data_IF_125759774288
#
_entry.id   IF_125759774288
#
_cell.length_a   1.000
_cell.length_b   1.000
_cell.length_c   1.000
_cell.angle_alpha   90.00
_cell.angle_beta   90.00
_cell.angle_gamma   90.00
#
_symmetry.space_group_name_H-M   'P 1'
#
loop_
_entity.id
_entity.type
_entity.pdbx_description
1 polymer ?
#
# COMPACT_ATOMS: atom_id res chain seq x y z
N UNK A 1 -5.74 -38.75 -8.17
CA UNK A 1 -5.92 -37.64 -7.91
C UNK A 1 -7.02 -36.87 -6.66
N UNK A 2 -8.25 -37.33 -7.01
CA UNK A 2 -9.63 -37.38 -6.42
C UNK A 2 -9.23 -38.28 -4.77
N UNK A 3 -9.06 -39.30 -5.11
CA UNK A 3 -7.95 -39.87 -3.38
C UNK A 3 -7.23 -39.01 -2.47
N UNK A 4 -6.90 -37.90 -3.22
CA UNK A 4 -5.67 -37.41 -2.41
C UNK A 4 -6.32 -36.00 -1.84
N UNK A 5 -7.63 -35.61 -2.38
CA UNK A 5 -8.33 -34.63 -2.29
C UNK A 5 -9.09 -34.84 -1.22
N UNK A 6 -9.66 -36.35 -1.32
CA UNK A 6 -10.29 -36.81 0.42
C UNK A 6 -9.45 -36.60 1.30
N UNK A 7 -8.44 -37.18 1.36
CA UNK A 7 -7.26 -37.35 2.58
C UNK A 7 -6.57 -36.46 3.07
N UNK A 8 -6.74 -35.03 2.01
CA UNK A 8 -6.71 -33.73 2.49
C UNK A 8 -7.47 -32.66 3.04
N UNK A 9 -8.61 -32.82 2.27
CA UNK A 9 -10.10 -32.27 2.58
C UNK A 9 -11.08 -32.59 3.27
N UNK A 10 -10.74 -34.01 3.76
CA UNK A 10 -11.99 -34.42 3.88
C UNK A 10 -12.59 -34.03 5.26
N UNK A 11 -11.91 -33.73 6.09
CA UNK A 11 -12.11 -33.00 7.47
C UNK A 11 -13.09 -31.43 6.74
N UNK A 12 -13.32 -30.85 5.58
CA UNK A 12 -13.53 -30.18 5.71
C UNK A 12 -14.83 -30.08 4.87
N UNK A 13 -15.65 -31.12 4.93
CA UNK A 13 -16.77 -31.00 4.55
C UNK A 13 -17.05 -31.31 3.14
N UNK A 14 -18.10 -32.21 2.41
CA UNK A 14 -18.37 -32.78 1.49
C UNK A 14 -18.68 -32.09 0.16
N UNK A 15 -18.80 -30.58 0.86
CA UNK A 15 -19.20 -29.08 -0.02
C UNK A 15 -17.40 -28.98 -0.69
N UNK A 16 -17.08 -29.27 -0.13
CA UNK A 16 -15.17 -28.64 -0.15
C UNK A 16 -14.79 -30.00 -0.83
N UNK A 17 -15.16 -31.10 -0.87
CA UNK A 17 -14.59 -32.13 -1.25
C UNK A 17 -14.76 -31.98 -2.75
N UNK A 18 -16.33 -31.72 -2.78
CA UNK A 18 -16.87 -31.71 -4.57
C UNK A 18 -16.58 -30.38 -4.98
N UNK A 19 -15.92 -29.54 -4.30
CA UNK A 19 -15.96 -28.38 -5.33
C UNK A 19 -14.38 -28.59 -5.99
N UNK A 20 -13.72 -29.08 -4.59
CA UNK A 20 -12.22 -29.76 -5.68
C UNK A 20 -12.18 -31.02 -6.97
N UNK A 21 -13.48 -31.59 -6.56
CA UNK A 21 -13.51 -32.42 -7.76
C UNK A 21 -14.16 -31.91 -8.86
N UNK A 22 -14.87 -31.30 -8.67
CA UNK A 22 -15.28 -30.45 -9.73
C UNK A 22 -13.86 -29.29 -10.48
N UNK A 23 -13.40 -28.90 -9.66
CA UNK A 23 -12.12 -28.41 -10.51
C UNK A 23 -10.87 -28.82 -11.07
N UNK A 24 -10.92 -30.49 -10.50
CA UNK A 24 -10.17 -31.58 -11.65
C UNK A 24 -10.93 -31.72 -12.92
N UNK A 25 -11.89 -32.18 -13.00
CA UNK A 25 -12.77 -32.42 -13.70
C UNK A 25 -12.75 -31.42 -15.13
N UNK A 26 -13.00 -30.05 -14.38
CA UNK A 26 -12.52 -28.96 -15.52
C UNK A 26 -11.43 -28.69 -15.77
N UNK A 27 -10.11 -29.15 -15.01
CA UNK A 27 -8.82 -29.40 -15.52
C UNK A 27 -8.30 -29.90 -16.54
N UNK A 28 -9.41 -30.34 -17.20
CA UNK A 28 -9.00 -31.43 -18.41
C UNK A 28 -9.47 -30.34 -19.09
N UNK A 29 -10.22 -29.56 -19.01
CA UNK A 29 -10.70 -28.56 -20.53
C UNK A 29 -9.83 -27.23 -20.85
N UNK A 30 -8.80 -27.68 -20.94
CA UNK A 30 -7.46 -26.89 -21.24
C UNK A 30 -7.62 -26.88 -23.27
N UNK A 31 -6.85 -25.66 -23.33
CA UNK A 31 -7.06 -25.67 -24.59
C UNK A 31 -5.39 -25.74 -24.94
N UNK A 32 -4.91 -26.41 -26.13
CA UNK A 32 -3.74 -25.82 -27.14
C UNK A 32 -3.32 -24.50 -27.32
N UNK A 33 -2.40 -23.62 -26.79
CA UNK A 33 -2.28 -22.32 -27.77
C UNK A 33 -1.05 -22.87 -28.63
N UNK A 34 -1.13 -22.72 -30.29
CA UNK A 34 -0.47 -22.97 -30.96
C UNK A 34 0.37 -21.58 -31.04
N UNK A 35 1.94 -22.10 -30.89
CA UNK A 35 3.04 -21.02 -31.00
C UNK A 35 3.17 -20.11 -32.46
N UNK A 36 3.11 -19.03 -32.48
CA UNK A 36 3.41 -18.08 -33.15
C UNK A 36 4.81 -18.19 -34.08
N UNK A 37 5.35 -18.39 -34.78
CA UNK A 37 6.83 -18.14 -35.29
C UNK A 37 7.33 -16.88 -35.31
N UNK A 38 6.50 -15.80 -35.81
CA UNK A 38 6.70 -14.14 -35.95
C UNK A 38 7.09 -13.83 -33.82
N UNK A 39 6.44 -14.47 -33.04
CA UNK A 39 6.88 -14.21 -32.10
C UNK A 39 8.38 -14.34 -31.93
N UNK A 40 9.08 -15.16 -32.02
CA UNK A 40 10.65 -14.78 -32.19
C UNK A 40 11.59 -14.47 -32.76
N UNK A 41 10.55 -12.97 -33.73
CA UNK A 41 11.37 -11.61 -33.77
C UNK A 41 10.33 -10.35 -33.37
N UNK A 42 9.72 -10.46 -32.25
CA UNK A 42 9.46 -9.45 -31.79
C UNK A 42 10.26 -8.95 -30.98
N UNK A 43 10.19 -7.50 -31.04
CA UNK A 43 11.04 -6.43 -30.38
C UNK A 43 10.99 -6.50 -28.85
N UNK A 44 12.20 -5.93 -28.36
CA UNK A 44 12.01 -5.77 -26.84
C UNK A 44 11.11 -4.76 -26.93
N UNK A 45 10.46 -4.79 -25.29
CA UNK A 45 9.89 -3.59 -24.90
C UNK A 45 11.00 -2.87 -24.65
N UNK A 46 10.71 -1.14 -24.66
CA UNK A 46 11.30 -0.30 -24.33
C UNK A 46 11.31 -0.43 -23.03
N UNK A 47 12.81 -0.37 -22.61
CA UNK A 47 13.19 -0.34 -21.46
C UNK A 47 13.21 1.39 -20.72
N UNK A 48 12.07 1.46 -19.31
CA UNK A 48 11.65 2.26 -18.73
C UNK A 48 12.49 2.76 -17.98
N UNK A 49 12.95 3.92 -18.09
CA UNK A 49 13.98 4.98 -17.38
C UNK A 49 12.96 5.80 -16.29
N UNK A 50 13.48 5.39 -15.50
CA UNK A 50 13.45 6.29 -13.78
C UNK A 50 14.70 7.21 -13.29
N UNK A 51 14.03 7.86 -12.50
CA UNK A 51 15.09 8.45 -11.46
C UNK A 51 15.67 7.81 -10.07
N UNK A 52 15.52 7.02 -10.13
CA UNK A 52 15.34 6.20 -8.28
C UNK A 52 16.70 6.60 -8.16
N UNK A 53 17.19 6.45 -6.73
CA UNK A 53 18.40 6.42 -6.49
C UNK A 53 19.13 4.73 -6.88
N UNK A 54 20.66 4.99 -6.90
CA UNK A 54 21.35 4.26 -7.51
C UNK A 54 21.22 2.55 -6.98
N UNK A 55 21.10 3.19 -5.18
CA UNK A 55 21.01 1.39 -4.59
C UNK A 55 19.92 0.89 -4.98
N UNK A 56 18.73 1.65 -5.18
CA UNK A 56 17.80 1.06 -5.36
C UNK A 56 17.31 0.39 -6.75
N UNK A 57 18.11 0.93 -8.14
CA UNK A 57 18.21 0.58 -9.29
C UNK A 57 19.47 -0.92 -9.81
N UNK A 58 20.15 -0.61 -8.48
CA UNK A 58 21.62 -1.74 -8.95
C UNK A 58 21.41 -3.03 -7.72
N UNK A 59 21.02 -2.81 -6.49
CA UNK A 59 20.65 -3.95 -4.91
C UNK A 59 19.32 -4.15 -5.28
N UNK A 60 18.24 -3.01 -5.02
CA UNK A 60 16.97 -3.61 -4.51
C UNK A 60 16.34 -4.37 -5.47
N UNK A 61 16.62 -3.76 -6.92
CA UNK A 61 15.67 -4.52 -8.42
C UNK A 61 15.64 -5.76 -8.19
N UNK A 62 17.41 -5.86 -8.49
CA UNK A 62 18.08 -7.07 -8.84
C UNK A 62 17.36 -8.26 -8.22
N UNK A 63 17.51 -8.01 -6.90
CA UNK A 63 17.69 -9.19 -5.79
C UNK A 63 15.63 -9.43 -6.13
N UNK A 64 15.25 -7.94 -6.03
CA UNK A 64 13.15 -8.26 -6.15
C UNK A 64 13.33 -9.16 -7.33
N UNK A 65 14.44 -9.19 -8.44
CA UNK A 65 14.26 -10.04 -10.14
C UNK A 65 14.53 -11.20 -9.93
N UNK A 66 14.99 -11.60 -8.86
CA UNK A 66 15.40 -13.07 -8.28
C UNK A 66 17.27 -13.28 -8.65
N UNK A 67 17.77 -12.19 -9.73
CA UNK A 67 19.12 -12.06 -9.58
C UNK A 67 20.03 -11.64 -8.60
N UNK A 68 19.87 -11.60 -7.60
CA UNK A 68 20.78 -11.24 -6.49
C UNK A 68 21.74 -11.86 -6.55
N UNK A 69 21.93 -13.17 -6.73
CA UNK A 69 23.41 -13.83 -7.03
C UNK A 69 24.44 -13.39 -7.87
N UNK A 70 23.65 -13.02 -9.15
CA UNK A 70 24.54 -12.37 -9.60
C UNK A 70 25.18 -10.89 -9.27
N UNK A 71 24.96 -10.49 -8.57
CA UNK A 71 25.72 -8.76 -8.23
C UNK A 71 26.84 -9.52 -7.17
N UNK A 72 27.87 -8.72 -7.96
CA UNK A 72 29.61 -9.37 -7.55
C UNK A 72 29.45 -8.33 -6.04
N UNK A 73 30.39 -9.01 -5.26
CA UNK A 73 31.21 -8.35 -3.83
C UNK A 73 30.84 -6.63 -4.08
N UNK A 74 31.65 -6.35 -4.90
CA UNK A 74 31.79 -4.78 -5.32
C UNK A 74 30.60 -4.31 -5.55
N UNK A 75 29.58 -4.68 -5.47
CA UNK A 75 27.89 -4.08 -5.19
C UNK A 75 28.20 -3.21 -4.11
N UNK A 76 28.63 -3.86 -3.34
CA UNK A 76 28.02 -3.74 -1.48
C UNK A 76 29.66 -2.74 -0.82
N UNK A 77 30.64 -2.62 -1.76
CA UNK A 77 31.84 -1.24 -1.88
C UNK A 77 30.52 -0.04 -0.86
N UNK A 78 31.00 0.59 0.33
CA UNK A 78 30.76 1.14 1.32
C UNK A 78 29.60 0.80 2.46
N UNK A 79 29.14 -0.68 2.23
CA UNK A 79 28.24 -0.95 2.99
C UNK A 79 29.41 -2.67 3.16
N UNK A 80 30.36 -2.37 3.53
CA UNK A 80 31.38 -3.88 4.28
C UNK A 80 30.79 -4.55 5.73
N UNK A 81 30.15 -3.78 6.36
CA UNK A 81 29.39 -3.72 7.72
C UNK A 81 28.37 -4.47 7.76
N UNK A 82 27.33 -4.42 7.08
CA UNK A 82 26.05 -5.15 5.92
C UNK A 82 24.83 -3.56 6.33
N UNK A 83 25.32 -2.39 6.86
CA UNK A 83 24.67 -1.52 6.84
C UNK A 83 23.77 -0.98 5.65
N UNK A 84 22.22 -0.98 5.87
CA UNK A 84 21.37 -0.94 4.37
C UNK A 84 20.55 0.50 4.41
N UNK A 85 20.48 0.73 3.39
CA UNK A 85 19.44 2.19 2.99
C UNK A 85 18.00 2.06 3.60
N UNK A 86 17.24 3.11 4.12
CA UNK A 86 16.30 3.08 4.63
C UNK A 86 15.20 3.35 3.43
N UNK A 87 13.90 3.14 3.86
CA UNK A 87 12.92 3.24 3.02
C UNK A 87 13.27 2.95 1.79
N UNK A 88 13.77 1.85 1.41
CA UNK A 88 13.69 1.27 0.00
C UNK A 88 12.56 0.71 -0.25
N UNK A 89 11.28 0.47 0.66
CA UNK A 89 10.01 -0.64 0.45
C UNK A 89 9.00 0.55 -0.27
N UNK A 90 9.01 1.79 -0.34
CA UNK A 90 8.50 2.85 -0.87
C UNK A 90 8.06 2.77 -2.57
N UNK A 91 9.72 1.87 -2.85
CA UNK A 91 10.01 1.15 -4.27
C UNK A 91 9.65 0.45 -4.95
N UNK A 92 8.92 -0.72 -3.69
CA UNK A 92 8.74 -1.91 -4.35
C UNK A 92 7.33 -2.06 -4.98
N UNK A 93 5.96 -1.11 -4.30
CA UNK A 93 4.92 -1.36 -5.37
C UNK A 93 4.00 -2.26 -5.67
N UNK A 94 4.11 -3.51 -4.78
CA UNK A 94 3.72 -4.94 -5.35
C UNK A 94 2.41 -5.20 -5.89
N UNK A 95 1.23 -4.33 -5.64
CA UNK A 95 -0.12 -4.36 -5.82
C UNK A 95 -0.49 -5.72 -6.21
N UNK A 96 -0.32 -6.37 -4.82
CA UNK A 96 -0.93 -8.07 -4.61
C UNK A 96 -2.10 -8.00 -3.57
N UNK A 97 -2.65 -6.84 -3.43
CA UNK A 97 -4.08 -6.91 -2.90
C UNK A 97 -5.24 -7.10 -4.25
N UNK A 98 -6.47 -8.18 -4.06
CA UNK A 98 -7.91 -8.50 -4.62
C UNK A 98 -8.25 -7.16 -4.30
N UNK A 99 -8.40 -6.49 -3.32
CA UNK A 99 -9.32 -5.37 -3.30
C UNK A 99 -8.83 -4.17 -2.30
N UNK A 100 -9.15 -2.93 -2.66
CA UNK A 100 -8.68 -1.46 -2.31
C UNK A 100 -9.89 -0.83 -2.04
N UNK A 101 -9.85 -0.01 -0.54
CA UNK A 101 -10.60 0.69 -0.17
C UNK A 101 -10.67 1.67 -0.80
N UNK A 102 -11.73 2.11 -1.61
CA UNK A 102 -12.18 3.47 -2.03
C UNK A 102 -12.94 4.83 -0.94
N UNK A 103 -12.40 5.85 -1.38
CA UNK A 103 -12.88 6.45 -0.30
C UNK A 103 -14.22 7.47 -1.06
N UNK A 104 -15.18 7.67 -0.26
CA UNK A 104 -16.44 8.70 -0.61
C UNK A 104 -16.38 9.84 0.71
N UNK A 105 -15.85 10.73 -0.40
CA UNK A 105 -15.69 12.27 0.45
C UNK A 105 -17.04 12.77 1.32
N UNK A 106 -18.27 12.59 1.10
CA UNK A 106 -19.20 13.01 1.43
C UNK A 106 -19.59 12.18 2.75
N UNK A 107 -18.90 11.10 2.99
CA UNK A 107 -19.23 10.44 4.07
C UNK A 107 -18.26 10.71 4.95
N UNK A 108 -17.17 11.17 4.44
CA UNK A 108 -15.87 11.53 5.12
C UNK A 108 -15.85 12.47 6.31
N UNK A 109 -15.67 12.28 7.88
CA UNK A 109 -15.82 12.88 8.70
C UNK A 109 -14.27 13.67 9.51
N UNK A 110 -12.88 13.44 8.72
CA UNK A 110 -11.74 13.80 8.34
C UNK A 110 -11.56 13.43 10.14
N UNK A 111 -11.42 11.98 10.69
CA UNK A 111 -10.91 11.49 12.15
C UNK A 111 -9.66 10.76 11.68
N UNK A 112 -9.17 10.27 10.55
CA UNK A 112 -8.13 9.60 10.29
C UNK A 112 -8.01 8.44 10.86
N UNK A 113 -8.99 7.82 11.82
CA UNK A 113 -9.26 6.21 12.18
C UNK A 113 -8.50 5.41 11.06
N UNK A 114 -8.86 5.26 9.96
CA UNK A 114 -8.62 4.83 8.90
C UNK A 114 -6.76 4.68 9.01
N UNK A 115 -5.99 5.86 8.46
CA UNK A 115 -5.18 5.91 8.65
C UNK A 115 -4.03 5.81 9.90
N UNK A 116 -4.69 6.03 11.06
CA UNK A 116 -4.28 5.05 12.39
C UNK A 116 -4.05 3.69 12.54
N UNK A 117 -5.38 3.14 11.67
CA UNK A 117 -5.47 1.24 11.92
C UNK A 117 -4.42 0.89 10.81
N UNK A 118 -3.89 1.28 9.95
CA UNK A 118 -3.49 0.75 8.57
C UNK A 118 -1.89 0.31 8.89
N UNK A 119 -2.09 -1.15 8.73
CA UNK A 119 -0.77 -1.79 9.22
C UNK A 119 0.73 -1.58 8.18
N UNK A 120 0.47 -0.62 7.04
CA UNK A 120 1.46 -0.72 5.98
C UNK A 120 1.39 0.55 5.59
N UNK A 121 0.88 1.86 6.52
CA UNK A 121 0.72 2.92 5.95
C UNK A 121 0.38 3.24 4.71
N UNK A 122 -0.55 2.38 3.82
CA UNK A 122 -0.66 2.68 3.04
C UNK A 122 -2.47 3.43 2.81
N UNK A 123 -2.41 3.92 3.66
CA UNK A 123 -3.75 5.07 3.22
C UNK A 123 -3.33 6.24 4.45
N UNK A 124 -3.36 7.28 3.88
CA UNK A 124 -2.88 8.51 4.61
C UNK A 124 -3.71 10.06 4.82
N UNK A 125 -3.86 10.71 5.52
CA UNK A 125 -4.43 11.82 5.31
C UNK A 125 -3.51 13.01 5.08
N UNK A 126 -3.85 13.88 3.61
CA UNK A 126 -2.96 14.69 2.84
C UNK A 126 -3.62 16.01 3.06
N UNK A 127 -3.61 17.37 3.92
CA UNK A 127 -3.83 18.96 3.83
C UNK A 127 -2.97 19.74 3.07
N UNK A 128 -4.00 20.40 1.81
CA UNK A 128 -2.93 20.66 0.90
C UNK A 128 -3.38 22.41 1.21
N UNK A 129 -2.23 23.04 1.07
CA UNK A 129 -2.68 24.80 0.86
C UNK A 129 -2.94 25.15 -0.12
N UNK A 130 -3.08 26.41 -0.42
CA UNK A 130 -3.27 27.25 -2.03
C UNK A 130 -2.50 27.01 -2.87
N UNK A 131 -1.07 26.70 -2.49
CA UNK A 131 -0.19 26.29 -3.87
C UNK A 131 0.28 24.75 -3.90
N UNK A 132 -0.21 24.01 -3.07
CA UNK A 132 -0.78 22.39 -3.47
C UNK A 132 -1.61 22.15 -3.69
N UNK A 133 -2.39 22.91 -3.88
CA UNK A 133 -3.94 22.70 -4.35
C UNK A 133 -3.77 23.14 -6.19
N UNK A 134 -3.04 24.00 -6.80
CA UNK A 134 -2.65 24.33 -8.09
C UNK A 134 -2.18 22.99 -8.72
N UNK A 135 -1.58 21.81 -8.48
CA UNK A 135 -1.84 20.81 -9.33
C UNK A 135 -2.49 19.56 -9.13
N UNK A 136 -3.51 20.05 -7.73
CA UNK A 136 -4.57 19.01 -7.61
C UNK A 136 -5.60 18.44 -8.32
N UNK A 137 -5.75 17.76 -9.57
CA UNK A 137 -6.69 17.07 -10.38
C UNK A 137 -7.56 16.53 -9.36
N UNK A 138 -7.82 15.89 -8.50
CA UNK A 138 -8.29 14.80 -7.60
C UNK A 138 -9.88 15.76 -6.85
N UNK A 139 -10.25 15.01 -5.92
CA UNK A 139 -11.30 15.17 -4.93
C UNK A 139 -10.88 15.70 -3.82
N UNK A 140 -11.62 16.87 -2.84
CA UNK A 140 -10.84 17.19 -1.85
C UNK A 140 -12.06 17.82 -1.14
N UNK A 141 -11.75 17.28 0.38
CA UNK A 141 -12.50 18.24 1.17
C UNK A 141 -12.22 19.47 1.53
N UNK A 142 -13.09 20.44 1.91
CA UNK A 142 -12.51 21.84 3.22
C UNK A 142 -12.06 20.94 4.15
N UNK A 143 -10.37 21.89 4.81
CA UNK A 143 -10.05 20.86 5.97
C UNK A 143 -10.84 21.07 7.21
N UNK A 144 -11.07 20.84 8.13
CA UNK A 144 -11.70 20.60 9.33
C UNK A 144 -10.76 20.97 10.47
N UNK A 145 -10.96 22.26 11.53
CA UNK A 145 -10.20 22.97 12.16
C UNK A 145 -9.39 24.45 11.64
N UNK A 146 -10.13 24.57 12.87
CA UNK A 146 -9.21 26.64 12.35
C UNK A 146 -7.69 26.98 12.30
N UNK A 147 -6.89 25.77 12.53
CA UNK A 147 -5.63 26.10 11.92
C UNK A 147 -4.99 25.88 10.37
N UNK A 148 -6.45 25.18 9.49
CA UNK A 148 -6.38 24.69 8.99
C UNK A 148 -7.33 25.63 7.60
N UNK A 149 -7.52 26.90 8.19
CA UNK A 149 -8.31 27.22 7.56
C UNK A 149 -7.94 28.15 6.03
N UNK A 150 -8.53 28.09 5.16
CA UNK A 150 -7.87 28.10 3.82
C UNK A 150 -7.65 26.79 2.79
N UNK A 151 -7.23 25.96 3.55
CA UNK A 151 -6.60 24.53 3.45
C UNK A 151 -7.69 23.69 3.17
N UNK A 152 -7.23 22.22 2.23
CA UNK A 152 -8.26 21.27 1.70
C UNK A 152 -7.69 20.17 2.39
N UNK A 153 -8.00 19.10 2.36
CA UNK A 153 -8.21 17.70 2.75
C UNK A 153 -8.52 16.55 1.98
N UNK A 154 -7.80 15.62 1.53
CA UNK A 154 -7.79 14.39 1.16
C UNK A 154 -7.60 13.08 1.98
N UNK A 155 -7.90 11.99 1.70
CA UNK A 155 -7.73 10.61 2.22
C UNK A 155 -7.14 9.86 1.44
N UNK A 156 -6.04 9.84 0.89
CA UNK A 156 -5.18 8.81 -0.32
C UNK A 156 -4.79 8.08 0.24
N UNK A 157 -4.85 7.02 -0.80
CA UNK A 157 -4.68 5.33 -0.64
C UNK A 157 -3.77 5.10 -1.45
N UNK A 158 -2.33 4.68 -0.99
CA UNK A 158 -1.64 3.53 -2.17
C UNK A 158 -1.82 2.33 -2.91
N UNK A 159 -2.73 2.64 -3.54
CA UNK A 159 -2.87 1.27 -4.16
C UNK A 159 -2.29 -0.02 -4.39
N UNK A 160 -0.96 0.66 -4.41
CA UNK A 160 0.32 -0.36 -5.42
C UNK A 160 0.96 -1.22 -3.55
N UNK A 161 0.49 -0.45 -2.75
CA UNK A 161 1.15 -1.01 -1.23
C UNK A 161 0.16 -1.47 -0.24
N UNK A 162 -1.52 -1.68 -0.43
CA UNK A 162 -1.85 -1.86 0.21
C UNK A 162 -2.09 -3.22 0.18
N UNK A 163 -2.34 -3.87 1.19
CA UNK A 163 -2.43 -5.35 1.15
C UNK A 163 -3.67 -6.21 1.38
N UNK A 164 -4.67 -4.93 1.26
CA UNK A 164 -6.69 -5.69 1.50
C UNK A 164 -6.66 -6.06 2.64
N UNK A 165 -6.22 -5.70 3.60
CA UNK A 165 -6.84 -6.36 4.95
C UNK A 165 -8.39 -5.86 5.09
N UNK A 166 -8.67 -4.66 4.81
CA UNK A 166 -9.93 -4.37 5.16
C UNK A 166 -9.79 -3.45 6.27
N UNK A 167 -9.10 -3.38 7.07
CA UNK A 167 -9.19 -3.08 8.47
C UNK A 167 -9.52 -1.64 8.91
N UNK A 168 -9.12 -1.06 7.31
CA UNK A 168 -9.32 0.47 8.01
C UNK A 168 -11.18 1.14 6.92
N UNK A 169 -11.56 -0.06 6.53
CA UNK A 169 -12.98 0.07 5.84
C UNK A 169 -13.70 -0.09 7.31
N UNK A 170 -13.15 -1.40 8.15
CA UNK A 170 -14.11 -1.87 8.84
C UNK A 170 -14.29 -1.02 10.38
N UNK A 171 -13.46 -0.05 10.23
CA UNK A 171 -13.40 0.98 11.59
C UNK A 171 -13.73 1.92 11.41
N UNK A 172 -14.22 2.39 9.81
CA UNK A 172 -14.13 3.92 9.62
C UNK A 172 -15.94 3.86 10.27
N UNK A 173 -15.82 5.21 11.03
CA UNK A 173 -17.55 5.07 11.49
C UNK A 173 -17.92 6.12 10.87
N UNK A 174 -17.42 6.66 9.87
CA UNK A 174 -18.39 7.31 8.62
C UNK A 174 -19.21 8.58 9.01
N UNK A 175 -20.47 9.06 8.20
CA UNK A 175 -21.81 10.07 8.62
C UNK A 175 -22.58 8.77 8.43
N UNK A 176 -23.79 8.73 9.40
CA UNK A 176 -24.62 8.28 9.37
C UNK A 176 -25.56 8.94 8.57
N UNK A 177 -26.18 10.01 8.90
CA UNK A 177 -26.23 10.95 7.93
C UNK A 177 -26.42 11.20 6.49
N UNK A 178 -25.06 10.73 6.29
CA UNK A 178 -24.71 10.81 4.36
C UNK A 178 -24.71 9.39 4.10
N UNK A 179 -24.98 8.39 4.42
CA UNK A 179 -24.75 7.24 3.79
C UNK A 179 -24.03 6.10 4.49
N UNK A 180 -23.22 6.87 5.98
CA UNK A 180 -22.51 5.51 6.42
C UNK A 180 -21.08 5.75 6.15
N UNK A 181 -20.43 4.53 5.81
CA UNK A 181 -19.02 4.28 6.14
C UNK A 181 -18.65 5.30 4.97
N UNK A 182 -17.09 5.81 5.54
CA UNK A 182 -16.77 6.44 3.82
C UNK A 182 -15.45 5.78 3.15
N UNK A 183 -15.54 4.74 3.43
CA UNK A 183 -14.55 3.72 2.56
C UNK A 183 -15.31 2.54 2.32
N UNK A 184 -14.91 1.55 0.94
CA UNK A 184 -15.70 0.52 0.69
C UNK A 184 -14.71 -0.28 -0.01
N UNK A 185 -14.77 -1.55 -0.03
CA UNK A 185 -13.57 -2.25 -0.70
C UNK A 185 -14.15 -2.48 -2.14
N UNK A 186 -13.14 -1.89 -3.08
CA UNK A 186 -13.45 -2.50 -4.30
C UNK A 186 -12.21 -3.16 -4.97
N UNK A 187 -12.38 -3.95 -6.27
CA UNK A 187 -11.81 -4.71 -6.99
C UNK A 187 -10.29 -3.74 -7.13
N UNK A 188 -9.51 -4.25 -6.92
CA UNK A 188 -8.14 -3.72 -7.23
C UNK A 188 -8.02 -3.20 -8.89
N UNK A 189 -8.36 -3.33 -9.79
CA UNK A 189 -8.44 -3.14 -10.85
C UNK A 189 -8.95 -2.06 -11.29
N UNK A 190 -10.37 -1.49 -10.24
CA UNK A 190 -10.95 -0.40 -10.59
C UNK A 190 -10.38 0.85 -10.01
N UNK A 191 -9.21 0.48 -9.27
CA UNK A 191 -8.65 1.95 -8.44
C UNK A 191 -7.51 2.22 -8.49
N UNK A 192 -6.72 1.18 -9.58
CA UNK A 192 -5.68 1.96 -10.35
C UNK A 192 -5.02 3.33 -10.63
N UNK A 193 -5.63 3.94 -11.06
CA UNK A 193 -6.30 5.78 -11.14
C UNK A 193 -5.83 6.19 -9.90
N UNK A 194 -5.64 5.94 -8.82
CA UNK A 194 -5.55 6.65 -7.38
C UNK A 194 -3.96 6.10 -7.45
N UNK A 195 -3.06 5.63 -7.79
CA UNK A 195 -1.75 5.53 -8.53
C UNK A 195 -1.08 6.52 -8.46
N UNK A 196 -1.45 7.77 -9.42
CA UNK A 196 -0.79 9.02 -9.60
C UNK A 196 -1.29 9.82 -8.61
N UNK A 197 -2.58 10.19 -8.18
CA UNK A 197 -3.24 10.77 -6.89
C UNK A 197 -2.41 10.55 -5.49
N UNK A 198 -1.78 9.17 -4.99
CA UNK A 198 -1.26 8.87 -4.12
C UNK A 198 0.41 9.41 -4.52
N UNK A 199 0.92 9.87 -5.60
CA UNK A 199 2.16 9.82 -5.69
C UNK A 199 2.63 11.68 -6.14
N UNK A 200 0.88 11.94 -6.09
CA UNK A 200 1.14 13.47 -6.30
C UNK A 200 1.30 13.84 -4.84
N UNK A 201 0.39 13.36 -3.72
CA UNK A 201 -0.13 13.32 -2.02
C UNK A 201 1.34 13.25 -1.48
N UNK A 202 2.18 12.48 -2.01
CA UNK A 202 3.61 12.10 -1.60
C UNK A 202 5.07 13.20 -1.83
N UNK A 203 4.96 13.25 -3.41
CA UNK A 203 6.10 13.94 -3.97
C UNK A 203 5.67 15.49 -3.71
N UNK A 204 4.39 16.11 -3.78
CA UNK A 204 4.23 17.50 -4.23
C UNK A 204 3.53 18.25 -2.39
N UNK A 205 3.07 17.37 -1.82
CA UNK A 205 2.40 17.58 -0.60
C UNK A 205 2.91 17.78 0.84
N UNK A 206 3.65 18.71 1.24
CA UNK A 206 4.18 18.74 2.54
C UNK A 206 3.57 18.23 3.84
N UNK A 207 4.41 17.75 4.98
CA UNK A 207 3.42 17.34 6.15
C UNK A 207 3.06 18.84 6.97
N UNK A 208 1.84 18.95 7.31
CA UNK A 208 1.37 19.80 8.59
C UNK A 208 1.48 19.78 9.62
N UNK A 209 2.31 18.47 10.25
CA UNK A 209 2.54 18.13 11.31
C UNK A 209 2.35 19.51 12.55
N UNK A 210 3.33 20.44 12.11
CA UNK A 210 3.53 21.73 12.63
C UNK A 210 2.50 22.66 13.21
N UNK A 211 1.00 22.05 12.97
CA UNK A 211 -0.38 23.27 12.60
C UNK A 211 -0.84 22.42 13.93
N UNK A 212 -0.59 21.24 14.59
CA UNK A 212 -1.38 20.38 15.97
C UNK A 212 -0.06 19.91 16.03
N UNK A 213 -0.85 19.88 17.51
CA UNK A 213 -0.39 18.69 18.86
C UNK A 213 -0.48 17.36 18.40
N UNK A 214 0.76 16.93 17.73
CA UNK A 214 0.26 15.72 17.32
C UNK A 214 0.53 14.04 18.43
N UNK A 215 0.98 14.37 19.24
CA UNK A 215 0.35 13.89 20.84
C UNK A 215 -0.58 13.78 21.05
N UNK A 216 -1.63 14.89 20.93
CA UNK A 216 -3.14 15.04 21.59
C UNK A 216 -3.78 14.12 21.64
N UNK A 217 -4.18 13.60 20.13
CA UNK A 217 -5.51 12.72 19.95
C UNK A 217 -4.87 11.89 18.73
N UNK A 218 -5.78 11.06 18.63
CA UNK A 218 -5.58 9.83 17.37
C UNK A 218 -5.68 10.77 15.99
N UNK A 219 -6.75 11.67 16.04
CA UNK A 219 -7.03 12.73 14.45
C UNK A 219 -5.54 13.43 14.47
N UNK A 220 -4.71 13.97 15.26
CA UNK A 220 -3.81 14.83 14.82
C UNK A 220 -2.35 13.76 14.85
N UNK A 221 -2.16 12.96 15.66
CA UNK A 221 -1.05 12.42 15.33
C UNK A 221 -1.11 11.30 13.90
N UNK A 222 -2.10 11.68 13.46
CA UNK A 222 -1.44 11.19 11.38
C UNK A 222 -1.67 11.85 10.38
N UNK A 223 -1.67 13.13 10.91
CA UNK A 223 -1.03 14.39 10.44
C UNK A 223 0.69 14.35 10.26
N UNK A 224 1.43 13.61 10.99
CA UNK A 224 2.83 13.14 11.45
C UNK A 224 3.40 12.16 10.20
N UNK A 225 4.37 12.42 9.47
CA UNK A 225 4.55 11.48 8.37
C UNK A 225 4.89 10.09 9.17
N UNK A 226 4.56 9.06 8.78
CA UNK A 226 4.53 7.55 9.40
C UNK A 226 6.00 7.18 8.27
N UNK A 227 7.33 7.15 9.61
CA UNK A 227 8.39 6.29 9.37
C UNK A 227 9.17 5.07 9.16
N UNK A 228 7.75 4.65 9.09
CA UNK A 228 7.60 3.02 8.75
C UNK A 228 6.28 2.57 8.49
N UNK A 229 6.62 2.17 6.77
CA UNK A 229 5.79 2.13 6.04
C UNK A 229 5.74 0.70 4.89
N UNK A 230 4.72 0.32 4.60
CA UNK A 230 5.06 -0.87 3.21
C UNK A 230 5.83 -2.09 3.36
N UNK A 231 5.93 -2.37 4.97
CA UNK A 231 6.83 -3.75 5.34
C UNK A 231 6.75 -5.50 5.02
N UNK A 232 7.07 -5.99 4.84
CA UNK A 232 6.48 -7.46 4.53
C UNK A 232 5.60 -7.82 5.52
N UNK A 233 5.07 -6.84 6.34
CA UNK A 233 4.31 -7.78 7.43
C UNK A 233 2.93 -8.61 6.72
N UNK A 234 2.31 -9.57 7.49
CA UNK A 234 1.26 -10.26 7.01
C UNK A 234 0.13 -9.05 6.68
N UNK A 235 -1.62 -9.21 5.96
CA UNK A 235 -2.60 -8.27 5.30
C UNK A 235 -3.09 -8.46 6.59
N UNK A 236 -3.20 -7.32 7.26
CA UNK A 236 -3.93 -7.05 8.75
C UNK A 236 -3.04 -7.29 10.04
N UNK A 237 -1.57 -7.37 10.16
CA UNK A 237 -0.72 -7.69 10.83
C UNK A 237 -0.69 -6.65 11.85
N UNK A 238 -1.08 -7.22 13.31
CA UNK A 238 -1.67 -6.20 14.67
C UNK A 238 -0.35 -5.49 15.31
N UNK A 239 0.80 -6.03 14.97
CA UNK A 239 2.08 -5.20 15.71
C UNK A 239 2.69 -3.79 14.86
N UNK A 240 2.59 -3.67 13.02
CA UNK A 240 2.38 -2.29 12.81
C UNK A 240 2.19 -0.98 13.08
N UNK A 241 0.67 -1.30 12.85
CA UNK A 241 0.00 -0.18 13.67
C UNK A 241 0.67 0.80 14.80
N UNK A 242 1.40 0.06 15.42
CA UNK A 242 1.95 0.47 16.89
C UNK A 242 2.84 1.25 16.50
N UNK A 243 4.10 -0.06 16.07
CA UNK A 243 4.91 1.09 15.64
C UNK A 243 5.16 1.77 14.34
N UNK A 244 4.26 2.29 13.31
CA UNK A 244 3.65 2.91 12.77
C UNK A 244 3.75 4.42 13.80
N UNK A 245 2.91 4.46 14.69
CA UNK A 245 2.75 5.56 15.36
C UNK A 245 3.37 5.38 15.69
N UNK A 246 4.51 4.84 16.82
CA UNK A 246 5.67 5.49 17.50
C UNK A 246 6.65 5.95 16.76
N UNK A 247 6.72 5.39 15.24
CA UNK A 247 7.57 6.63 14.33
C UNK A 247 7.27 8.08 14.01
N UNK A 248 6.17 7.56 14.17
CA UNK A 248 4.97 9.32 13.84
C UNK A 248 5.21 9.75 15.26
N UNK A 249 4.99 9.82 16.30
CA UNK A 249 5.72 10.65 17.78
C UNK A 249 6.54 10.84 17.79
N UNK A 250 8.02 9.94 17.36
CA UNK A 250 9.38 9.87 18.27
C UNK A 250 10.33 9.81 16.96
N UNK A 251 9.60 9.04 15.94
CA UNK A 251 10.68 8.68 14.48
C UNK A 251 11.85 9.82 14.19
N UNK A 252 12.23 11.18 14.75
CA UNK A 252 12.77 12.01 14.32
C UNK A 252 13.93 11.57 15.49
N UNK A 253 14.45 11.07 16.42
CA UNK A 253 14.97 11.21 17.42
C UNK A 253 14.65 9.49 17.68
N UNK A 254 14.41 8.54 17.38
CA UNK A 254 14.60 7.14 18.01
C UNK A 254 15.35 6.81 17.67
N UNK A 255 15.96 5.56 18.52
CA UNK A 255 16.69 4.79 18.22
C UNK A 255 16.36 3.10 18.30
N UNK A 256 16.07 2.53 17.74
CA UNK A 256 15.28 0.97 17.58
C UNK A 256 16.17 -0.30 17.95
N UNK A 257 16.54 -0.94 19.18
CA UNK A 257 16.89 -1.95 19.45
C UNK A 257 15.59 -3.51 18.86
N UNK A 258 15.71 -3.97 17.43
CA UNK A 258 14.62 -5.07 17.68
C UNK A 258 15.21 -6.37 17.83
N UNK A 259 15.15 -7.40 18.48
CA UNK A 259 14.96 -8.53 18.70
C UNK A 259 14.96 -9.52 18.34
#
# INVERSE_FOLDING_TARGET
MKKFIVKSYGNKGEDIVNKNYAAVDRGGEYKQLTIDSAWANLSDDEVETNNDPAFINKVVRPINAQDGDLLPVSTFKNSEDGTWAQGTAKYEKRGVAAFIPEWIPDNCTQCNKCAYVCPHAAIRPFVLDADEQKGANFTMLKAVGKQFDGMTFRMQVSVLDCLGCGNCTDICPGNPKKGGKALVAKAFETQLAEAPNWEYCTSKVSSKQHLVDIKSNVKNSQFATPLFEFSGACSGCGETPYLKLISQLFGDRQMVSNA
#
